data_IF_673907101243
#
_entry.id   IF_673907101243
#
_cell.length_a   1.000
_cell.length_b   1.000
_cell.length_c   1.000
_cell.angle_alpha   90.00
_cell.angle_beta   90.00
_cell.angle_gamma   90.00
#
_symmetry.space_group_name_H-M   'P 1'
#
loop_
_entity.id
_entity.type
_entity.pdbx_description
1 polymer ?
#
# COMPACT_ATOMS: atom_id res chain seq x y z
N UNK A 1 23.89 39.61 -20.14
CA UNK A 1 23.88 39.20 -21.29
C UNK A 1 23.45 37.57 -21.37
N UNK A 2 23.43 37.13 -22.71
CA UNK A 2 23.37 35.59 -22.71
C UNK A 2 24.99 34.64 -22.35
N UNK A 3 25.55 35.09 -22.50
CA UNK A 3 27.19 34.95 -22.21
C UNK A 3 27.42 35.04 -20.54
N UNK A 4 26.44 36.18 -20.18
CA UNK A 4 26.51 36.38 -18.66
C UNK A 4 25.88 34.99 -17.81
N UNK A 5 24.71 34.80 -18.28
CA UNK A 5 24.14 33.67 -17.89
C UNK A 5 24.50 32.24 -18.30
N UNK A 6 25.19 32.60 -19.40
CA UNK A 6 25.37 30.80 -19.77
C UNK A 6 26.93 30.81 -18.69
N UNK A 7 27.99 31.63 -18.19
CA UNK A 7 28.63 31.71 -17.72
C UNK A 7 28.09 31.30 -16.02
N UNK A 8 26.84 31.81 -16.12
CA UNK A 8 26.83 31.37 -14.06
C UNK A 8 25.85 29.89 -14.41
N UNK A 9 25.48 29.55 -15.83
CA UNK A 9 25.33 28.04 -15.65
C UNK A 9 26.59 27.12 -16.03
N UNK A 10 27.54 27.68 -16.36
CA UNK A 10 28.83 27.21 -16.49
C UNK A 10 29.31 26.41 -14.81
N UNK A 11 28.97 27.36 -13.92
CA UNK A 11 29.45 27.61 -12.79
C UNK A 11 28.68 26.87 -11.55
N UNK A 12 27.57 26.48 -11.99
CA UNK A 12 26.36 25.57 -11.57
C UNK A 12 26.07 24.22 -12.34
N UNK A 13 26.32 23.22 -12.13
CA UNK A 13 26.41 21.81 -12.80
C UNK A 13 25.14 21.38 -13.12
N UNK A 14 23.88 22.35 -13.66
CA UNK A 14 23.02 22.32 -13.75
C UNK A 14 22.78 21.95 -15.47
N UNK A 15 22.28 21.11 -15.67
CA UNK A 15 22.28 20.40 -17.36
C UNK A 15 20.60 20.97 -17.14
N UNK A 16 20.21 21.82 -17.68
CA UNK A 16 19.44 22.07 -19.32
C UNK A 16 19.71 22.11 -20.51
N UNK A 17 20.08 20.98 -20.81
CA UNK A 17 20.16 20.85 -22.63
C UNK A 17 19.98 19.53 -23.20
N UNK A 18 19.19 19.82 -24.38
CA UNK A 18 19.23 18.69 -25.75
C UNK A 18 20.43 17.81 -25.69
N UNK A 19 19.62 16.04 -24.33
CA UNK A 19 20.65 15.04 -24.53
C UNK A 19 21.54 14.95 -26.23
N UNK A 20 21.42 15.63 -27.24
CA UNK A 20 21.70 14.99 -28.73
C UNK A 20 23.33 16.05 -28.69
N UNK A 21 23.70 17.39 -27.49
CA UNK A 21 24.62 17.87 -27.49
C UNK A 21 25.88 17.67 -26.88
N UNK A 22 25.85 16.40 -26.07
CA UNK A 22 27.15 16.06 -25.24
C UNK A 22 27.17 14.28 -25.30
N UNK A 23 27.28 14.24 -26.37
CA UNK A 23 27.94 12.25 -26.55
C UNK A 23 29.18 11.63 -25.91
N UNK A 24 29.52 12.27 -24.76
CA UNK A 24 30.17 12.21 -23.86
C UNK A 24 30.57 12.11 -22.74
N UNK A 25 29.20 12.31 -22.31
CA UNK A 25 28.62 12.61 -20.14
C UNK A 25 28.99 10.72 -20.22
N UNK A 26 29.17 10.19 -19.15
CA UNK A 26 29.35 8.82 -18.60
C UNK A 26 27.77 8.93 -18.17
N UNK A 27 26.97 8.09 -18.45
CA UNK A 27 25.50 7.13 -17.95
C UNK A 27 25.48 7.47 -16.94
N UNK A 28 26.30 7.30 -15.63
CA UNK A 28 26.60 7.52 -14.25
C UNK A 28 27.42 7.91 -13.99
N UNK A 29 27.60 9.35 -13.62
CA UNK A 29 28.68 10.33 -13.08
C UNK A 29 29.28 8.98 -11.61
N UNK A 30 30.65 9.31 -11.23
CA UNK A 30 30.93 9.11 -9.85
C UNK A 30 29.94 10.38 -8.82
N UNK A 31 29.49 9.76 -7.38
CA UNK A 31 28.83 10.09 -6.60
C UNK A 31 30.19 10.76 -6.37
N UNK A 32 30.04 12.43 -5.89
CA UNK A 32 31.15 13.55 -5.65
C UNK A 32 30.77 13.24 -3.79
N UNK A 33 30.39 11.78 -3.25
CA UNK A 33 29.75 11.65 -1.68
C UNK A 33 30.31 9.62 -1.41
N UNK A 34 30.42 9.96 -0.39
CA UNK A 34 30.20 8.07 0.04
C UNK A 34 29.45 8.39 0.64
N UNK A 35 29.04 6.81 0.57
CA UNK A 35 27.59 6.23 1.45
C UNK A 35 28.71 5.22 2.66
N UNK A 36 28.61 5.01 3.97
CA UNK A 36 29.13 3.96 3.80
C UNK A 36 27.97 3.01 4.70
N UNK A 37 27.19 2.05 4.22
CA UNK A 37 26.25 1.58 4.78
C UNK A 37 27.20 -0.16 5.71
N UNK A 38 26.61 0.02 6.87
CA UNK A 38 26.62 -0.60 8.19
C UNK A 38 26.26 -2.02 8.11
N UNK A 39 26.49 -3.63 7.98
CA UNK A 39 25.17 -4.46 7.95
C UNK A 39 24.29 -4.30 9.19
N UNK A 40 22.94 -4.60 8.92
CA UNK A 40 21.71 -4.59 9.93
C UNK A 40 21.82 -6.00 10.66
N UNK A 41 21.40 -5.47 12.10
CA UNK A 41 21.81 -5.86 12.97
C UNK A 41 19.69 -6.35 13.24
N UNK A 42 19.54 -7.65 12.67
CA UNK A 42 18.29 -8.17 13.26
C UNK A 42 17.80 -8.35 14.65
N UNK A 43 16.72 -7.67 15.18
CA UNK A 43 16.20 -7.61 16.15
C UNK A 43 15.79 -8.92 16.72
N UNK A 44 15.05 -9.57 17.64
CA UNK A 44 13.98 -9.97 18.13
C UNK A 44 12.80 -9.50 17.39
N UNK A 45 11.82 -9.89 17.01
CA UNK A 45 10.66 -9.88 16.51
C UNK A 45 10.47 -8.84 14.68
N UNK A 46 11.43 -9.62 13.90
CA UNK A 46 11.71 -9.12 12.68
C UNK A 46 11.94 -7.68 11.87
N UNK A 47 12.28 -6.90 13.22
CA UNK A 47 13.11 -5.42 13.35
C UNK A 47 14.14 -5.43 12.63
N UNK A 48 14.56 -4.85 11.88
CA UNK A 48 15.70 -4.72 11.74
C UNK A 48 16.24 -3.35 11.43
N UNK A 49 17.67 -3.28 11.87
CA UNK A 49 18.72 -1.49 11.89
C UNK A 49 19.66 -1.46 10.82
N UNK A 50 19.37 -0.68 10.05
CA UNK A 50 20.80 -0.69 9.22
C UNK A 50 20.80 1.08 9.60
N UNK A 51 22.20 0.64 9.73
CA UNK A 51 23.01 2.68 9.61
C UNK A 51 23.83 2.54 8.69
N UNK A 52 23.48 4.03 8.01
CA UNK A 52 24.17 4.27 7.02
C UNK A 52 25.04 5.95 7.48
N UNK A 53 26.56 6.39 7.06
CA UNK A 53 26.85 7.15 6.81
C UNK A 53 27.53 8.03 5.51
N UNK A 54 26.76 9.44 5.29
CA UNK A 54 27.04 9.79 3.99
C UNK A 54 28.22 11.35 4.52
N UNK A 55 29.06 10.77 3.46
CA UNK A 55 30.10 12.19 3.90
C UNK A 55 30.50 12.88 2.36
N UNK A 56 30.02 13.78 2.00
CA UNK A 56 30.40 14.89 1.08
C UNK A 56 32.37 14.69 0.80
N UNK A 57 32.50 14.45 -0.30
CA UNK A 57 34.14 14.37 -1.11
C UNK A 57 34.89 15.26 -1.68
N UNK A 58 33.94 16.56 -2.11
CA UNK A 58 34.26 17.65 -3.40
C UNK A 58 32.87 19.16 -2.87
N UNK A 59 34.02 20.10 -2.53
CA UNK A 59 32.82 21.13 -2.31
C UNK A 59 30.98 21.34 -3.55
N UNK A 60 31.67 20.85 -4.36
CA UNK A 60 30.56 19.99 -5.75
C UNK A 60 29.47 19.56 -5.17
N UNK A 61 29.72 18.83 -3.89
CA UNK A 61 28.94 18.12 -3.21
C UNK A 61 28.02 18.29 -2.35
N UNK A 62 28.27 20.08 -1.87
CA UNK A 62 27.59 20.53 -0.65
C UNK A 62 27.05 21.51 -1.41
N UNK A 63 26.45 21.34 -2.85
CA UNK A 63 26.07 22.17 -3.90
C UNK A 63 24.74 21.86 -4.82
N UNK A 64 25.09 20.27 -5.00
CA UNK A 64 24.74 19.65 -5.50
C UNK A 64 22.89 19.56 -5.39
N UNK A 65 22.12 19.92 -6.45
CA UNK A 65 20.17 19.63 -5.84
C UNK A 65 20.41 18.53 -6.96
N UNK A 66 19.58 17.91 -6.12
CA UNK A 66 18.41 16.43 -6.73
C UNK A 66 17.37 16.84 -6.95
N UNK A 67 16.42 17.21 -7.90
CA UNK A 67 15.47 17.56 -7.61
C UNK A 67 14.38 16.41 -7.45
N UNK A 68 13.85 16.88 -6.41
CA UNK A 68 12.26 16.01 -6.09
C UNK A 68 11.69 16.62 -7.18
N UNK A 69 11.08 15.41 -8.14
CA UNK A 69 9.73 15.96 -8.99
C UNK A 69 8.46 16.22 -8.43
N UNK A 70 8.20 17.61 -8.24
CA UNK A 70 6.92 17.72 -7.38
C UNK A 70 6.03 18.15 -8.47
N UNK A 71 4.92 17.58 -8.73
CA UNK A 71 4.03 17.96 -9.34
C UNK A 71 3.19 19.75 -9.06
N UNK A 72 4.60 20.23 -9.84
CA UNK A 72 3.95 22.05 -9.67
C UNK A 72 2.54 22.41 -10.39
N UNK A 73 1.50 22.83 -10.13
CA UNK A 73 -0.01 23.15 -10.37
C UNK A 73 -0.21 23.96 -11.94
N UNK A 74 1.14 24.69 -11.65
CA UNK A 74 1.43 26.12 -12.71
C UNK A 74 2.59 25.45 -13.83
N UNK A 75 3.10 24.33 -13.80
CA UNK A 75 3.83 24.18 -15.29
C UNK A 75 5.43 24.56 -15.04
N UNK A 76 5.61 25.67 -13.90
CA UNK A 76 6.79 26.01 -13.32
C UNK A 76 7.28 25.62 -12.00
N UNK A 77 9.06 25.19 -12.72
CA UNK A 77 9.71 24.59 -11.93
C UNK A 77 10.04 25.83 -10.72
N UNK A 78 9.93 25.39 -9.09
CA UNK A 78 10.23 25.93 -8.10
C UNK A 78 11.47 25.84 -7.91
N UNK A 79 12.82 26.82 -8.37
CA UNK A 79 14.23 26.97 -8.60
C UNK A 79 14.34 27.12 -6.85
N UNK A 80 14.12 28.14 -5.98
CA UNK A 80 14.57 27.71 -4.45
C UNK A 80 14.69 26.60 -4.12
N UNK A 81 15.21 25.74 -4.32
CA UNK A 81 14.90 24.35 -3.27
C UNK A 81 16.42 24.53 -2.63
N UNK A 82 16.53 24.24 -1.37
CA UNK A 82 18.01 23.86 -0.95
C UNK A 82 18.47 22.75 -1.05
N UNK A 83 19.66 22.94 -1.67
CA UNK A 83 20.78 22.28 -2.10
C UNK A 83 20.64 20.43 -1.05
N UNK A 84 20.90 19.67 -1.93
CA UNK A 84 20.63 18.25 -1.11
C UNK A 84 21.12 17.06 -2.00
N UNK A 85 22.01 16.02 -0.88
CA UNK A 85 22.21 14.85 -1.57
C UNK A 85 21.51 14.41 -1.66
N UNK A 86 21.18 12.89 -2.39
CA UNK A 86 20.31 12.12 -2.00
C UNK A 86 21.06 10.28 -1.03
N UNK A 87 20.96 10.53 0.18
CA UNK A 87 21.49 9.04 0.75
C UNK A 87 20.90 7.58 0.22
N UNK A 88 20.65 7.26 0.30
CA UNK A 88 20.27 5.34 -0.89
C UNK A 88 20.90 4.45 -0.06
N UNK A 89 20.25 3.51 0.49
CA UNK A 89 20.11 2.26 1.05
C UNK A 89 19.62 1.00 0.56
N UNK A 90 19.82 -0.06 0.55
CA UNK A 90 19.77 -1.40 -0.46
C UNK A 90 18.86 -2.17 0.93
N UNK A 91 17.64 -2.12 0.94
CA UNK A 91 16.95 -3.28 2.14
C UNK A 91 16.66 -4.53 1.03
N UNK A 92 15.91 -5.87 1.82
CA UNK A 92 15.65 -7.10 1.42
C UNK A 92 14.67 -6.19 1.03
N UNK A 93 13.89 -7.48 -0.53
CA UNK A 93 12.38 -7.03 -0.81
C UNK A 93 11.14 -6.72 -0.04
N UNK A 94 11.45 -7.61 1.11
CA UNK A 94 10.16 -7.42 2.26
C UNK A 94 10.11 -6.83 3.02
N UNK A 95 11.14 -5.78 2.96
CA UNK A 95 11.04 -5.00 3.73
C UNK A 95 10.28 -4.16 3.87
N UNK A 96 9.17 -3.40 5.44
CA UNK A 96 8.10 -2.66 5.05
C UNK A 96 8.15 -2.14 6.71
N UNK A 97 7.22 -1.13 6.91
CA UNK A 97 7.00 -0.21 7.84
C UNK A 97 8.52 0.71 8.09
N UNK A 98 9.41 1.20 7.09
CA UNK A 98 10.35 1.54 6.56
C UNK A 98 10.53 3.24 7.42
N UNK A 99 11.38 3.55 8.34
CA UNK A 99 11.51 5.19 8.81
C UNK A 99 13.34 5.10 8.47
N UNK A 100 13.11 6.16 8.31
CA UNK A 100 14.84 6.87 7.97
C UNK A 100 14.67 7.85 9.10
N UNK A 101 15.80 7.85 10.06
CA UNK A 101 15.95 9.07 11.27
C UNK A 101 17.29 9.73 10.76
N UNK A 102 17.45 10.85 11.45
CA UNK A 102 18.89 11.66 11.76
C UNK A 102 18.75 12.06 13.16
N UNK A 103 19.66 11.89 13.81
CA UNK A 103 19.53 12.31 15.25
C UNK A 103 18.28 11.80 15.73
N UNK A 104 17.37 10.91 15.45
CA UNK A 104 16.13 10.31 16.20
C UNK A 104 15.01 10.79 15.69
N UNK A 105 15.69 12.02 14.63
CA UNK A 105 14.18 12.67 13.94
C UNK A 105 13.67 11.97 12.73
N UNK A 106 12.45 11.81 12.69
CA UNK A 106 12.13 11.26 11.50
C UNK A 106 11.90 12.45 10.30
N UNK A 107 12.54 11.24 9.01
CA UNK A 107 13.21 12.32 7.35
C UNK A 107 12.47 11.37 6.46
N UNK A 108 11.81 12.62 6.00
CA UNK A 108 11.21 12.15 4.62
C UNK A 108 11.95 11.14 4.01
N UNK A 109 11.69 9.76 3.29
CA UNK A 109 12.37 8.75 2.12
C UNK A 109 11.28 8.52 1.18
N UNK A 110 11.76 8.08 0.09
CA UNK A 110 11.05 6.65 -0.86
C UNK A 110 11.82 5.69 -0.36
N UNK A 111 10.57 4.88 -1.51
CA UNK A 111 10.65 3.44 -1.65
C UNK A 111 10.70 3.14 -2.76
N UNK A 112 11.81 2.00 -3.80
CA UNK A 112 11.19 1.26 -4.63
C UNK A 112 11.71 0.33 -4.98
N UNK A 113 11.27 -0.62 -5.88
CA UNK A 113 11.65 -2.25 -5.59
C UNK A 113 12.45 -2.32 -6.99
N UNK A 114 13.38 -2.91 -6.63
CA UNK A 114 15.07 -2.80 -7.37
C UNK A 114 15.34 -4.54 -7.78
N UNK A 115 14.74 -4.93 -8.32
CA UNK A 115 14.85 -6.70 -8.48
C UNK A 115 14.52 -7.35 -7.39
N UNK A 116 15.36 -8.19 -6.25
CA UNK A 116 15.22 -8.78 -4.84
C UNK A 116 15.89 -7.88 -3.68
N UNK A 117 15.42 -6.40 -4.36
CA UNK A 117 15.76 -5.83 -3.43
C UNK A 117 14.76 -4.55 -3.45
N UNK A 118 15.00 -3.43 -2.07
CA UNK A 118 14.00 -2.30 -2.20
C UNK A 118 15.24 -1.15 -1.74
N UNK A 119 15.56 -0.36 -3.07
CA UNK A 119 16.10 0.58 -2.38
C UNK A 119 15.35 1.95 -1.84
N UNK A 120 15.98 2.48 -0.71
CA UNK A 120 15.26 3.58 0.14
C UNK A 120 16.09 4.95 -0.22
N UNK A 121 15.46 5.94 -0.43
CA UNK A 121 16.18 7.24 -0.43
C UNK A 121 15.70 8.43 0.44
N UNK A 122 16.52 9.28 0.75
CA UNK A 122 15.97 10.17 1.92
C UNK A 122 16.77 12.10 1.33
N UNK A 123 16.49 12.81 1.31
CA UNK A 123 17.29 14.07 1.32
C UNK A 123 18.27 14.16 2.73
N UNK A 124 19.86 14.47 2.19
CA UNK A 124 20.27 15.01 3.02
C UNK A 124 20.79 16.82 3.21
N UNK A 125 19.83 17.20 3.62
CA UNK A 125 19.76 18.90 3.17
C UNK A 125 20.95 19.62 3.80
N UNK A 126 21.27 20.45 2.76
CA UNK A 126 22.88 21.28 3.41
C UNK A 126 23.97 20.66 4.25
N UNK A 127 24.36 19.71 3.46
CA UNK A 127 25.61 18.57 4.13
C UNK A 127 26.61 19.93 4.03
N UNK A 128 27.73 20.26 4.76
CA UNK A 128 29.07 20.35 5.23
C UNK A 128 30.08 19.53 4.33
N UNK A 129 31.17 20.01 4.00
CA UNK A 129 32.50 19.55 3.05
C UNK A 129 33.15 18.22 4.49
N UNK A 130 32.99 17.15 3.95
CA UNK A 130 33.99 16.63 4.79
C UNK A 130 32.80 16.15 6.12
N UNK A 131 31.80 16.61 6.44
CA UNK A 131 30.75 16.15 7.72
C UNK A 131 29.99 14.82 7.81
N UNK A 132 30.83 13.58 8.49
CA UNK A 132 30.07 12.32 8.16
C UNK A 132 28.50 12.57 9.13
N UNK A 133 27.33 12.74 8.07
CA UNK A 133 26.12 12.75 8.36
C UNK A 133 25.51 11.26 8.83
N UNK A 134 24.93 10.77 10.06
CA UNK A 134 24.44 9.19 9.70
C UNK A 134 22.99 9.37 10.34
N UNK A 135 22.81 8.49 9.92
CA UNK A 135 21.41 7.78 9.65
C UNK A 135 21.23 6.81 9.71
N UNK A 136 19.83 6.25 10.58
CA UNK A 136 19.33 4.79 11.07
C UNK A 136 18.27 4.52 10.36
N UNK A 137 18.20 3.56 9.35
CA UNK A 137 17.05 3.33 8.31
C UNK A 137 16.37 1.69 9.38
N UNK A 138 15.01 2.22 10.22
CA UNK A 138 14.68 0.84 10.46
C UNK A 138 13.20 0.59 10.07
N UNK A 139 13.29 -0.60 9.65
CA UNK A 139 12.57 -1.63 9.14
C UNK A 139 12.21 -2.77 9.42
N UNK A 140 10.52 -3.71 9.37
CA UNK A 140 10.54 -4.70 9.61
C UNK A 140 9.88 -5.63 8.76
N UNK A 141 11.18 -7.47 8.25
CA UNK A 141 10.74 -8.00 7.35
C UNK A 141 9.18 -8.68 8.07
N UNK A 142 8.03 -7.99 6.44
CA UNK A 142 6.72 -8.59 6.33
C UNK A 142 6.85 -9.68 4.86
N UNK A 143 6.95 -10.53 4.81
CA UNK A 143 6.94 -11.55 4.30
C UNK A 143 5.64 -11.26 2.61
N UNK A 144 5.53 -11.45 1.27
CA UNK A 144 4.62 -11.08 1.04
C UNK A 144 4.01 -12.85 0.59
N UNK A 145 2.80 -13.08 0.70
CA UNK A 145 1.32 -13.98 0.55
C UNK A 145 0.70 -13.80 -0.41
N UNK A 146 0.83 -15.22 -0.70
CA UNK A 146 -0.32 -15.65 -1.69
C UNK A 146 -1.52 -16.17 -1.21
N UNK A 147 -2.87 -15.33 -1.22
CA UNK A 147 -4.17 -16.00 -1.30
C UNK A 147 -4.41 -16.66 -2.18
N UNK A 148 -5.03 -18.12 -2.47
CA UNK A 148 -5.97 -18.73 -3.28
C UNK A 148 -7.33 -18.57 -3.16
N UNK A 149 -8.09 -18.35 -3.81
CA UNK A 149 -9.80 -18.33 -4.09
C UNK A 149 -9.94 -19.04 -5.42
N UNK A 150 -10.47 -20.12 -4.72
CA UNK A 150 -11.15 -21.22 -5.86
C UNK A 150 -12.74 -20.59 -6.45
N UNK A 151 -13.10 -20.37 -7.44
CA UNK A 151 -14.08 -19.85 -8.05
C UNK A 151 -14.83 -21.42 -8.48
N UNK A 152 -15.86 -21.64 -8.10
CA UNK A 152 -16.86 -22.53 -9.13
C UNK A 152 -18.02 -22.18 -10.24
N UNK A 153 -18.55 -22.66 -11.01
CA UNK A 153 -19.37 -22.14 -11.46
C UNK A 153 -20.47 -22.20 -10.93
N UNK A 154 -21.22 -21.23 -10.95
CA UNK A 154 -22.24 -20.49 -10.69
C UNK A 154 -21.96 -19.14 -9.63
N UNK A 155 -22.87 -19.16 -8.36
CA UNK A 155 -22.36 -17.69 -7.68
C UNK A 155 -21.66 -18.45 -6.71
N UNK A 156 -20.30 -17.38 -6.08
CA UNK A 156 -19.65 -17.94 -5.18
C UNK A 156 -19.02 -16.41 -4.66
N UNK A 157 -19.31 -16.16 -3.43
CA UNK A 157 -19.54 -15.30 -2.12
C UNK A 157 -17.92 -15.49 -1.62
N UNK A 158 -17.05 -14.67 -2.27
CA UNK A 158 -15.25 -14.41 -1.57
C UNK A 158 -14.66 -13.32 -1.13
N UNK A 159 -13.72 -13.07 -0.66
CA UNK A 159 -13.00 -12.03 -0.28
C UNK A 159 -11.82 -12.16 0.04
N UNK A 160 -10.96 -10.86 -0.65
CA UNK A 160 -9.67 -10.62 -0.06
C UNK A 160 -9.19 -10.62 1.23
N UNK A 161 -8.17 -11.26 1.61
CA UNK A 161 -7.46 -10.99 3.18
C UNK A 161 -6.47 -10.34 3.26
N UNK A 162 -5.80 -10.01 1.84
CA UNK A 162 -4.16 -9.51 1.53
C UNK A 162 -4.52 -7.99 0.62
N UNK A 163 -3.80 -7.28 1.43
CA UNK A 163 -3.56 -5.75 0.28
C UNK A 163 -2.79 -6.34 -0.85
N UNK A 164 -3.75 -5.95 -2.09
CA UNK A 164 -2.75 -6.96 -3.16
C UNK A 164 -1.65 -6.09 -3.85
N UNK A 165 -0.49 -6.44 -5.01
CA UNK A 165 0.22 -5.76 -4.86
C UNK A 165 -0.46 -5.05 -6.15
N UNK A 166 -1.55 -5.59 -6.87
CA UNK A 166 -1.78 -4.88 -7.93
C UNK A 166 -3.71 -4.97 -7.32
N UNK A 167 -4.30 -4.05 -6.72
CA UNK A 167 -5.58 -4.07 -6.89
C UNK A 167 -6.54 -4.25 -8.03
N UNK A 168 -6.12 -4.02 -9.01
CA UNK A 168 -7.12 -4.08 -10.31
C UNK A 168 -7.64 -5.14 -10.74
N UNK A 169 -8.53 -5.34 -11.02
CA UNK A 169 -9.61 -6.52 -10.82
C UNK A 169 -9.46 -7.35 -12.41
N UNK A 170 -8.86 -6.13 -13.39
CA UNK A 170 -8.23 -6.87 -14.63
C UNK A 170 -7.35 -7.85 -14.39
N UNK A 171 -6.29 -7.64 -13.25
CA UNK A 171 -5.32 -8.73 -13.23
C UNK A 171 -5.56 -9.96 -13.05
N UNK A 172 -6.88 -9.83 -12.62
CA UNK A 172 -6.81 -11.32 -11.81
C UNK A 172 -8.23 -12.29 -12.65
N UNK A 173 -9.31 -11.58 -13.26
CA UNK A 173 -10.16 -11.57 -13.93
C UNK A 173 -10.12 -11.99 -15.42
N UNK A 174 -9.30 -10.84 -15.90
CA UNK A 174 -9.03 -11.06 -17.30
C UNK A 174 -8.92 -12.32 -17.91
N UNK A 175 -9.81 -13.06 -19.20
CA UNK A 175 -9.54 -14.07 -19.58
C UNK A 175 -10.14 -15.04 -18.75
N UNK A 176 -10.69 -15.09 -17.49
CA UNK A 176 -11.77 -15.74 -16.24
C UNK A 176 -12.95 -16.44 -17.05
N UNK A 177 -13.54 -17.38 -16.70
CA UNK A 177 -15.14 -17.71 -17.64
C UNK A 177 -15.78 -16.97 -16.65
N UNK A 178 -15.76 -15.73 -15.75
CA UNK A 178 -16.82 -14.94 -15.36
C UNK A 178 -17.65 -14.78 -15.70
N UNK A 179 -18.71 -13.87 -15.37
CA UNK A 179 -19.78 -13.88 -15.97
C UNK A 179 -20.14 -12.33 -15.60
N UNK A 180 -19.83 -12.41 -14.07
CA UNK A 180 -20.15 -10.59 -13.32
C UNK A 180 -19.68 -10.90 -12.20
N UNK A 181 -19.06 -10.27 -11.61
CA UNK A 181 -19.43 -9.52 -10.19
C UNK A 181 -19.72 -8.44 -9.59
N UNK A 182 -20.03 -8.63 -7.94
CA UNK A 182 -21.09 -7.61 -7.56
C UNK A 182 -20.22 -7.43 -6.10
N UNK A 183 -20.06 -6.18 -5.73
CA UNK A 183 -20.21 -5.92 -4.16
C UNK A 183 -21.64 -5.07 -3.47
N UNK A 184 -21.64 -4.47 -2.45
CA UNK A 184 -22.67 -3.55 -2.08
C UNK A 184 -21.74 -2.78 -1.31
N UNK A 185 -22.28 -1.46 -1.93
CA UNK A 185 -21.42 0.07 -1.54
C UNK A 185 -22.82 0.88 -0.99
N UNK A 186 -23.28 1.29 0.06
CA UNK A 186 -24.01 1.75 0.38
C UNK A 186 -25.83 1.09 0.08
N UNK A 187 -26.38 2.35 -0.45
CA UNK A 187 -28.36 1.51 -0.42
C UNK A 187 -28.25 1.12 -1.78
N UNK A 188 -26.77 0.80 -2.90
CA UNK A 188 -26.95 -0.26 -3.51
C UNK A 188 -25.77 -1.13 -4.04
N UNK A 189 -26.54 -1.96 -5.38
CA UNK A 189 -25.50 -2.73 -5.58
C UNK A 189 -24.49 -2.08 -6.55
N UNK A 190 -23.36 -2.56 -6.38
CA UNK A 190 -22.17 -1.91 -7.15
C UNK A 190 -21.96 -3.25 -8.14
N UNK A 191 -21.90 -3.29 -9.38
CA UNK A 191 -22.26 -4.05 -11.07
C UNK A 191 -21.20 -4.44 -11.85
N UNK A 192 -20.37 -5.16 -11.94
CA UNK A 192 -19.94 -5.32 -13.71
C UNK A 192 -20.20 -6.40 -14.31
N UNK A 193 -20.79 -6.24 -15.52
CA UNK A 193 -21.12 -7.04 -16.51
C UNK A 193 -20.23 -7.08 -17.68
N UNK A 194 -19.70 -8.41 -18.00
CA UNK A 194 -19.06 -8.69 -18.99
C UNK A 194 -19.91 -8.26 -20.54
N UNK A 195 -19.28 -6.92 -21.01
CA UNK A 195 -19.54 -6.10 -22.66
C UNK A 195 -20.50 -4.82 -21.92
N UNK A 196 -19.75 -3.55 -22.61
CA UNK A 196 -19.50 -2.60 -22.94
C UNK A 196 -20.87 -1.01 -22.14
N UNK A 197 -21.08 -1.93 -21.00
CA UNK A 197 -21.66 -0.65 -20.04
C UNK A 197 -22.40 -1.07 -18.92
N UNK A 198 -21.16 -1.15 -17.54
CA UNK A 198 -21.33 -0.64 -16.12
C UNK A 198 -20.07 -1.42 -15.67
N UNK A 199 -19.53 -0.08 -14.94
CA UNK A 199 -18.51 -0.42 -14.20
C UNK A 199 -18.39 0.10 -12.88
N UNK A 200 -18.61 -0.96 -11.78
CA UNK A 200 -18.32 -0.55 -10.22
C UNK A 200 -17.85 -1.24 -9.36
N UNK A 201 -16.86 -2.69 -9.98
CA UNK A 201 -15.76 -3.07 -9.35
C UNK A 201 -14.29 -2.89 -10.09
N UNK A 202 -13.98 -2.11 -9.67
CA UNK A 202 -12.27 -1.50 -10.50
C UNK A 202 -11.28 -2.28 -9.93
N UNK A 203 -11.41 -2.28 -8.43
CA UNK A 203 -10.06 -2.43 -7.50
C UNK A 203 -10.49 -3.92 -6.50
N UNK A 204 -9.73 -4.52 -5.57
CA UNK A 204 -9.91 -5.52 -5.00
C UNK A 204 -9.09 -4.63 -3.54
N UNK A 205 -10.36 -4.52 -2.74
CA UNK A 205 -9.87 -4.20 -1.33
C UNK A 205 -10.03 -5.12 -0.23
N UNK A 206 -8.76 -5.31 0.83
CA UNK A 206 -9.08 -6.03 2.08
C UNK A 206 -10.25 -6.00 2.64
N UNK A 207 -10.76 -7.33 3.12
CA UNK A 207 -12.15 -7.50 3.81
C UNK A 207 -13.07 -6.68 3.20
N UNK A 208 -13.32 -6.31 1.26
CA UNK A 208 -14.58 -6.25 0.92
C UNK A 208 -15.08 -7.58 0.57
N UNK A 209 -16.10 -7.76 0.50
CA UNK A 209 -16.80 -8.94 -0.02
C UNK A 209 -17.28 -9.07 -1.52
N UNK A 210 -17.05 -10.19 -2.10
CA UNK A 210 -17.35 -10.23 -3.27
C UNK A 210 -18.14 -11.24 -4.18
N UNK A 211 -19.37 -10.87 -4.63
CA UNK A 211 -20.03 -11.66 -4.92
C UNK A 211 -19.51 -12.18 -6.69
N UNK A 212 -19.52 -13.04 -6.87
CA UNK A 212 -18.76 -13.97 -8.22
C UNK A 212 -20.03 -14.84 -8.83
N UNK A 213 -19.98 -14.83 -10.21
CA UNK A 213 -20.81 -15.53 -10.72
C UNK A 213 -19.83 -15.83 -11.96
N UNK A 214 -19.78 -17.10 -12.29
CA UNK A 214 -18.98 -17.99 -12.85
C UNK A 214 -19.40 -18.99 -13.90
N UNK A 215 -19.52 -19.10 -15.53
CA UNK A 215 -19.63 -20.20 -16.45
C UNK A 215 -18.73 -21.35 -16.27
N UNK A 216 -17.58 -21.61 -15.37
CA UNK A 216 -16.80 -22.58 -15.23
C UNK A 216 -15.84 -22.44 -14.21
N UNK A 217 -15.03 -23.62 -13.71
CA UNK A 217 -14.33 -23.24 -12.26
C UNK A 217 -12.51 -22.69 -12.69
N UNK A 218 -12.15 -21.90 -12.00
CA UNK A 218 -11.05 -20.90 -11.60
C UNK A 218 -10.69 -20.69 -10.53
N UNK A 219 -9.05 -20.34 -10.63
CA UNK A 219 -8.27 -20.56 -9.30
C UNK A 219 -7.96 -18.64 -9.42
N UNK A 220 -7.94 -17.57 -8.42
CA UNK A 220 -7.30 -16.34 -8.38
C UNK A 220 -6.41 -16.61 -7.42
N UNK A 221 -5.22 -16.45 -7.72
CA UNK A 221 -3.85 -16.08 -6.94
C UNK A 221 -3.75 -14.85 -6.77
N UNK A 222 -3.77 -14.43 -5.61
CA UNK A 222 -3.75 -12.66 -4.90
C UNK A 222 -2.37 -12.58 -4.30
N UNK A 223 -1.69 -12.38 -5.01
CA UNK A 223 -0.22 -12.09 -4.04
C UNK A 223 -0.58 -10.37 -3.60
N UNK A 224 0.34 -10.46 -2.33
CA UNK A 224 0.00 -9.37 -1.31
C UNK A 224 1.14 -9.24 -0.25
N UNK A 225 0.39 -8.10 1.00
CA UNK A 225 0.89 -8.46 1.94
C UNK A 225 -0.30 -8.54 3.30
N UNK A 226 0.21 -8.72 4.37
CA UNK A 226 -1.07 -8.92 5.31
C UNK A 226 -1.24 -7.29 5.61
N UNK A 227 -2.86 -7.44 6.03
CA UNK A 227 -3.19 -5.57 6.52
C UNK A 227 -2.50 -5.38 7.59
N UNK A 228 -2.76 -4.18 7.75
CA UNK A 228 -2.40 -3.50 9.34
C UNK A 228 -3.10 -3.68 10.00
N UNK A 229 -3.39 -3.88 11.15
CA UNK A 229 -4.12 -4.31 12.40
C UNK A 229 -3.81 -2.89 13.37
N UNK A 230 -5.18 -2.79 14.07
CA UNK A 230 -6.50 -2.75 13.41
C UNK A 230 -6.83 -2.51 12.58
N UNK A 231 -7.47 -3.68 11.65
CA UNK A 231 -8.28 -2.92 10.37
C UNK A 231 -9.69 -2.48 10.61
N UNK A 232 -10.49 -1.36 9.44
CA UNK A 232 -11.89 -1.11 9.80
C UNK A 232 -12.15 -1.14 8.52
N UNK A 233 -13.21 -1.56 8.60
CA UNK A 233 -14.54 -1.59 6.98
C UNK A 233 -15.09 -0.50 7.41
N UNK A 234 -16.04 -0.05 6.71
CA UNK A 234 -16.81 1.45 6.53
C UNK A 234 -18.16 0.37 6.20
N UNK A 235 -19.57 0.55 6.74
CA UNK A 235 -20.29 0.09 6.80
C UNK A 235 -21.59 1.24 6.78
N UNK A 236 -22.40 1.08 5.68
CA UNK A 236 -23.23 2.34 5.31
C UNK A 236 -24.77 1.50 6.03
N UNK A 237 -25.56 2.11 6.35
CA UNK A 237 -26.89 2.02 6.63
C UNK A 237 -27.58 0.58 5.74
N UNK A 238 -27.96 0.06 5.58
CA UNK A 238 -28.61 -1.54 5.35
C UNK A 238 -27.72 -2.40 4.72
N UNK A 239 -27.62 -3.47 3.94
CA UNK A 239 -26.73 -4.49 3.87
C UNK A 239 -25.73 -4.21 3.35
N UNK A 240 -24.38 -4.61 4.02
CA UNK A 240 -23.06 -4.78 3.33
C UNK A 240 -22.50 -6.11 3.25
N UNK A 241 -21.24 -6.32 2.09
CA UNK A 241 -20.82 -7.03 2.07
C UNK A 241 -19.43 -7.08 2.26
N UNK A 242 -19.05 -8.25 3.43
CA UNK A 242 -18.00 -8.00 4.38
C UNK A 242 -17.28 -9.11 3.92
N UNK A 243 -16.35 -9.08 3.90
CA UNK A 243 -15.24 -10.73 3.84
C UNK A 243 -14.08 -10.46 5.18
N UNK A 244 -13.43 -10.98 5.55
CA UNK A 244 -12.46 -11.01 6.61
C UNK A 244 -11.32 -10.51 6.10
N UNK A 245 -10.36 -9.10 6.55
CA UNK A 245 -9.24 -8.52 6.08
C UNK A 245 -8.00 -9.87 6.98
N UNK A 246 -8.30 -10.53 7.27
CA UNK A 246 -7.11 -11.61 7.84
C UNK A 246 -7.54 -13.10 7.46
N UNK A 247 -5.71 -13.74 7.81
CA UNK A 247 -5.93 -14.74 7.05
C UNK A 247 -6.12 -15.68 8.70
N UNK A 248 -6.80 -15.66 9.29
CA UNK A 248 -7.18 -16.53 10.63
C UNK A 248 -8.68 -16.53 11.00
N UNK A 249 -9.42 -17.15 11.80
CA UNK A 249 -11.28 -17.18 11.39
C UNK A 249 -11.17 -16.41 12.45
N UNK A 250 -12.84 -16.12 12.44
CA UNK A 250 -12.51 -15.05 14.02
C UNK A 250 -14.67 -14.82 14.16
N UNK A 251 -14.44 -15.32 15.54
CA UNK A 251 -15.99 -15.12 16.12
C UNK A 251 -16.50 -13.81 15.92
N UNK A 252 -18.10 -13.82 15.88
CA UNK A 252 -18.33 -12.47 15.63
C UNK A 252 -18.35 -11.93 17.08
N UNK A 253 -18.05 -12.15 18.44
CA UNK A 253 -18.15 -11.68 19.98
C UNK A 253 -16.62 -10.78 19.65
N UNK A 254 -15.19 -11.32 18.69
CA UNK A 254 -14.07 -11.33 18.78
C UNK A 254 -14.24 -9.58 17.51
N UNK A 255 -15.17 -8.54 17.18
CA UNK A 255 -15.63 -7.91 16.36
C UNK A 255 -15.93 -6.77 17.18
N UNK A 256 -14.89 -5.91 16.69
CA UNK A 256 -15.54 -4.44 17.12
C UNK A 256 -16.41 -3.95 16.75
N UNK A 257 -17.59 -2.96 16.93
CA UNK A 257 -18.38 -2.42 16.07
C UNK A 257 -18.01 -0.29 16.55
N UNK A 258 -17.81 0.19 15.99
CA UNK A 258 -17.24 1.21 16.18
C UNK A 258 -18.40 2.60 15.36
N UNK A 259 -19.14 2.91 16.16
CA UNK A 259 -20.30 4.12 16.26
C UNK A 259 -20.17 5.26 16.49
N UNK A 260 -20.24 6.42 15.83
CA UNK A 260 -19.86 8.06 16.56
C UNK A 260 -19.06 8.03 17.81
N UNK A 261 -17.98 7.40 17.43
CA UNK A 261 -16.85 7.41 18.26
C UNK A 261 -16.71 6.45 19.64
N UNK A 262 -17.60 6.08 19.55
CA UNK A 262 -17.74 4.67 20.75
C UNK A 262 -17.67 3.42 20.30
N UNK A 263 -17.23 2.73 21.05
CA UNK A 263 -16.62 1.23 20.59
C UNK A 263 -17.67 0.01 21.13
N UNK A 264 -18.23 -0.93 21.03
CA UNK A 264 -18.73 -1.75 21.18
C UNK A 264 -18.24 -3.21 21.11
N UNK A 265 -18.58 -3.80 21.18
CA UNK A 265 -18.91 -5.63 20.68
C UNK A 265 -19.30 -5.71 19.77
N UNK A 266 -19.20 -6.96 19.08
CA UNK A 266 -20.35 -6.88 18.19
C UNK A 266 -21.48 -7.81 19.04
N UNK A 267 -22.22 -8.18 20.28
CA UNK A 267 -22.94 -8.75 20.37
C UNK A 267 -23.54 -7.29 21.36
N UNK A 268 -22.46 -6.57 21.84
CA UNK A 268 -23.29 -5.27 22.53
C UNK A 268 -23.80 -4.26 21.94
N UNK A 269 -23.52 -3.93 20.22
CA UNK A 269 -24.12 -4.03 19.37
C UNK A 269 -25.42 -4.06 18.83
N UNK A 270 -25.77 -5.55 18.58
CA UNK A 270 -27.05 -5.95 18.35
C UNK A 270 -27.84 -5.94 19.23
N UNK A 271 -27.93 -6.13 20.61
CA UNK A 271 -28.64 -5.74 21.78
C UNK A 271 -28.88 -3.91 21.62
N UNK A 272 -27.86 -3.36 21.03
CA UNK A 272 -28.42 -1.67 21.27
C UNK A 272 -29.33 -1.33 19.70
N UNK A 273 -29.43 -3.01 19.28
CA UNK A 273 -30.02 -2.49 17.60
C UNK A 273 -29.25 -1.66 16.16
N UNK A 274 -27.73 -1.57 16.88
CA UNK A 274 -27.18 -0.92 15.63
C UNK A 274 -26.37 -1.40 14.87
N UNK A 275 -26.07 -2.90 14.53
CA UNK A 275 -26.15 -4.05 13.78
C UNK A 275 -27.63 -4.73 14.11
N UNK A 276 -27.67 -5.54 12.60
CA UNK A 276 -28.60 -6.79 13.01
C UNK A 276 -27.91 -8.05 13.44
N UNK A 277 -28.52 -9.22 14.33
CA UNK A 277 -28.01 -10.16 14.76
C UNK A 277 -27.70 -11.06 13.72
N UNK A 278 -28.03 -11.16 12.58
CA UNK A 278 -28.02 -12.08 11.28
C UNK A 278 -27.20 -11.67 10.57
N UNK A 279 -26.00 -12.44 10.46
CA UNK A 279 -25.28 -12.69 9.40
C UNK A 279 -25.52 -13.65 8.59
N UNK A 280 -25.44 -13.33 7.21
CA UNK A 280 -25.81 -14.24 6.33
C UNK A 280 -24.30 -14.82 5.59
N UNK A 281 -24.34 -16.15 5.00
CA UNK A 281 -23.42 -17.00 4.67
C UNK A 281 -23.86 -16.96 3.19
N UNK A 282 -23.26 -16.95 1.70
CA UNK A 282 -23.31 -17.96 1.03
C UNK A 282 -23.16 -19.39 0.82
N UNK A 283 -23.87 -19.95 0.42
CA UNK A 283 -23.54 -21.96 0.21
C UNK A 283 -24.06 -22.41 -1.04
N UNK A 284 -23.99 -23.82 -1.23
CA UNK A 284 -24.85 -24.19 -2.08
C UNK A 284 -26.49 -24.08 -1.96
N UNK A 285 -26.66 -23.68 -1.08
CA UNK A 285 -28.38 -23.91 -1.15
C UNK A 285 -28.93 -22.18 -1.37
N UNK A 286 -27.76 -21.39 -1.29
CA UNK A 286 -27.60 -19.83 -1.37
C UNK A 286 -27.21 -18.99 0.00
N UNK A 287 -28.26 -18.34 0.20
CA UNK A 287 -27.79 -17.28 1.31
C UNK A 287 -28.46 -17.80 2.63
N UNK A 288 -27.68 -18.42 3.21
CA UNK A 288 -28.22 -18.95 4.69
C UNK A 288 -27.34 -17.95 6.24
N UNK A 289 -28.33 -17.93 7.26
CA UNK A 289 -27.53 -17.54 8.36
C UNK A 289 -26.66 -18.18 8.86
N UNK A 290 -25.43 -17.58 9.06
CA UNK A 290 -24.46 -17.86 10.12
C UNK A 290 -24.74 -18.30 11.52
N UNK A 291 -24.22 -19.50 11.50
CA UNK A 291 -24.80 -20.29 12.94
C UNK A 291 -24.02 -19.41 14.04
N UNK A 292 -24.87 -19.55 15.25
CA UNK A 292 -24.27 -18.68 16.65
C UNK A 292 -23.11 -19.53 17.10
N UNK A 293 -22.30 -20.66 16.64
CA UNK A 293 -21.15 -21.14 16.97
C UNK A 293 -20.19 -21.11 15.69
N UNK A 294 -20.89 -20.62 14.61
CA UNK A 294 -20.02 -20.55 13.32
C UNK A 294 -18.92 -18.81 13.24
N UNK A 295 -18.08 -19.35 12.98
CA UNK A 295 -17.31 -18.10 12.75
C UNK A 295 -16.90 -17.67 11.44
N UNK A 296 -16.50 -16.77 11.20
CA UNK A 296 -16.03 -16.02 9.82
C UNK A 296 -14.77 -16.95 9.58
N UNK A 297 -14.49 -17.02 8.15
CA UNK A 297 -13.76 -17.97 7.59
C UNK A 297 -12.99 -16.91 6.52
N UNK A 298 -11.80 -16.99 6.52
CA UNK A 298 -10.73 -16.39 5.57
C UNK A 298 -11.11 -16.68 4.25
N UNK A 299 -10.99 -15.68 3.09
CA UNK A 299 -11.05 -15.50 2.29
C UNK A 299 -12.75 -15.91 1.60
N UNK A 300 -13.56 -15.73 2.68
CA UNK A 300 -15.00 -15.86 2.50
C UNK A 300 -15.67 -14.17 2.53
N UNK A 301 -17.10 -14.21 1.88
CA UNK A 301 -17.64 -12.92 2.13
C UNK A 301 -19.11 -13.35 2.64
N UNK A 302 -19.63 -12.28 3.73
CA UNK A 302 -20.63 -12.13 4.67
C UNK A 302 -21.70 -11.25 4.26
N UNK A 303 -22.73 -10.85 4.63
CA UNK A 303 -24.06 -9.87 4.43
C UNK A 303 -23.73 -9.82 6.11
N UNK A 304 -23.67 -8.19 5.88
CA UNK A 304 -23.98 -7.12 7.49
C UNK A 304 -25.01 -6.55 7.29
N UNK A 305 -26.03 -6.43 7.99
CA UNK A 305 -26.98 -5.42 8.48
C UNK A 305 -26.33 -4.26 8.89
N UNK A 306 -26.36 -3.07 8.87
CA UNK A 306 -26.07 -1.62 9.97
C UNK A 306 -27.11 -0.41 9.74
N UNK A 307 -27.74 -0.63 10.78
CA UNK A 307 -28.79 0.53 11.29
C UNK A 307 -28.02 1.97 11.20
N UNK A 308 -26.93 2.69 11.33
CA UNK A 308 -26.35 3.70 11.10
C UNK A 308 -24.83 3.59 11.02
N UNK A 309 -24.36 4.66 10.41
CA UNK A 309 -23.49 4.23 9.80
C UNK A 309 -22.16 4.10 10.99
N UNK A 310 -21.04 2.60 10.65
CA UNK A 310 -20.32 1.91 11.33
C UNK A 310 -19.27 1.71 10.81
N UNK A 311 -18.35 1.37 11.33
CA UNK A 311 -16.79 0.64 11.00
C UNK A 311 -17.18 -0.59 12.28
N UNK A 312 -16.54 -1.62 11.22
CA UNK A 312 -16.36 -3.17 11.85
C UNK A 312 -14.58 -3.07 11.84
N UNK A 313 -14.82 -3.25 13.09
CA UNK A 313 -12.93 -3.19 13.67
C UNK A 313 -12.14 -4.77 13.60
N UNK A 314 -11.61 -5.29 13.06
CA UNK A 314 -10.84 -6.60 13.16
C UNK A 314 -9.17 -6.07 14.08
N UNK A 315 -8.90 -7.23 14.76
CA UNK A 315 -7.39 -7.47 15.99
C UNK A 315 -6.78 -8.33 15.37
#
# INVERSE_FOLDING_TARGET
>A
SISEMLNQTAYMDVMLGDPSFRPYLPQSPALPYRINTSPSNISRDNASVLETAITPEKESATDWIYWIETASSGGSLNINAPPAIIGEALLPKDADKVVVKEDGLTIWHDEYILGDKKKVMWPVIRPRLGEERRFSIEYVIIPGQVQRINVTGGWNAVSIYLQPNDAKVSKYLANKPYRSIFTIDGDSWDFNMRDDALVNVTSFWPGEGLLIDSSGNFTLEIAGKPVDLPYRLDLHPGWNMVGLPVNQTVALENITVNIKHKRYSYPAAVDKGMVSAFVWKYDSSGWTHLGENETLMPGMAYLFEAMDEAKLEFR
#
